data_IF_596993774744
#
_entry.id   IF_596993774744
#
_cell.length_a   1.000
_cell.length_b   1.000
_cell.length_c   1.000
_cell.angle_alpha   90.00
_cell.angle_beta   90.00
_cell.angle_gamma   90.00
#
_symmetry.space_group_name_H-M   'P 1'
#
loop_
_entity.id
_entity.type
_entity.pdbx_description
1 polymer ?
#
# COMPACT_ATOMS: atom_id res chain seq x y z
N UNK A 1 -22.99 5.87 0.59
CA UNK A 1 -21.99 6.14 -0.26
C UNK A 1 -20.80 4.92 -0.16
N UNK A 2 -20.86 4.73 -1.38
CA UNK A 2 -20.17 3.65 -1.76
C UNK A 2 -18.65 3.14 -1.42
N UNK A 3 -18.43 2.99 -0.04
CA UNK A 3 -16.83 3.02 0.59
C UNK A 3 -16.34 1.59 -0.36
N UNK A 4 -15.63 2.35 -1.02
CA UNK A 4 -14.60 1.25 -2.16
C UNK A 4 -12.80 1.40 -1.48
N UNK A 5 -12.80 0.42 -1.29
CA UNK A 5 -11.56 0.38 -0.96
C UNK A 5 -10.25 -0.34 -2.15
N UNK A 6 -9.14 0.34 -2.32
CA UNK A 6 -8.45 -0.01 -3.17
C UNK A 6 -7.42 -1.13 -2.52
N UNK A 7 -7.26 -2.15 -3.45
CA UNK A 7 -6.49 -3.17 -3.01
C UNK A 7 -5.35 -4.05 -3.87
N UNK A 8 -4.33 -4.05 -3.68
CA UNK A 8 -3.70 -4.72 -5.09
C UNK A 8 -3.05 -6.08 -5.01
N UNK A 9 -3.13 -6.65 -5.79
CA UNK A 9 -2.83 -8.19 -6.23
C UNK A 9 -1.98 -8.48 -5.84
N UNK A 10 -1.02 -9.76 -5.49
CA UNK A 10 0.16 -9.94 -5.14
C UNK A 10 0.53 -10.70 -6.22
N UNK A 11 0.33 -11.33 -6.81
CA UNK A 11 -0.08 -11.90 -8.49
C UNK A 11 0.76 -11.18 -9.39
N UNK A 12 0.11 -10.11 -9.37
CA UNK A 12 0.45 -8.70 -10.64
C UNK A 12 0.09 -7.71 -10.16
N UNK A 13 0.53 -6.98 -9.25
CA UNK A 13 0.28 -5.93 -8.45
C UNK A 13 -0.09 -5.28 -9.29
N UNK A 14 -1.65 -5.85 -10.19
CA UNK A 14 -2.91 -4.76 -10.68
C UNK A 14 -3.08 -3.91 -8.91
N UNK A 15 -3.13 -2.72 -9.04
CA UNK A 15 -4.31 -2.01 -7.69
C UNK A 15 -5.99 -1.92 -8.72
N UNK A 16 -6.59 -2.52 -7.35
CA UNK A 16 -7.99 -1.91 -7.99
C UNK A 16 -8.93 -2.27 -6.94
N UNK A 17 -10.14 -1.40 -7.15
CA UNK A 17 -11.23 -1.02 -6.41
C UNK A 17 -12.27 -2.26 -5.83
N UNK A 18 -12.22 -2.34 -4.99
CA UNK A 18 -12.82 -3.48 -4.16
C UNK A 18 -14.44 -2.83 -3.04
N UNK A 19 -15.64 -2.87 -3.47
CA UNK A 19 -16.64 -2.50 -2.80
C UNK A 19 -16.56 -3.07 -1.33
N UNK A 20 -16.30 -2.86 -0.15
CA UNK A 20 -16.22 -2.56 1.38
C UNK A 20 -17.03 -3.73 1.97
N UNK A 21 -18.76 -3.68 1.35
CA UNK A 21 -19.60 -4.62 2.00
C UNK A 21 -19.37 -5.77 1.02
N UNK A 22 -19.25 -6.15 -0.12
CA UNK A 22 -19.02 -6.95 -0.98
C UNK A 22 -17.06 -7.80 -0.19
N UNK A 23 -16.48 -7.17 0.11
CA UNK A 23 -15.10 -7.83 1.01
C UNK A 23 -15.75 -8.54 2.32
N UNK A 24 -16.49 -7.66 3.26
CA UNK A 24 -17.00 -7.79 4.30
C UNK A 24 -17.78 -9.50 4.27
N UNK A 25 -18.77 -9.37 3.46
CA UNK A 25 -19.99 -10.66 2.98
C UNK A 25 -18.91 -11.96 2.54
N UNK A 26 -17.12 -11.59 1.71
CA UNK A 26 -16.82 -12.90 1.53
C UNK A 26 -15.51 -12.93 2.80
N UNK A 27 -15.55 -12.80 3.90
CA UNK A 27 -14.99 -12.79 4.54
C UNK A 27 -13.73 -11.90 4.31
N UNK A 28 -13.26 -11.11 3.53
CA UNK A 28 -12.12 -10.38 2.76
C UNK A 28 -11.55 -11.40 1.52
N UNK A 29 -12.12 -12.04 0.75
CA UNK A 29 -12.00 -12.76 -0.28
C UNK A 29 -11.87 -12.54 -1.66
N UNK A 30 -11.04 -11.90 -2.16
CA UNK A 30 -11.59 -11.26 -3.58
C UNK A 30 -11.09 -11.68 -4.95
N UNK A 31 -11.65 -11.73 -5.59
CA UNK A 31 -10.89 -12.47 -7.30
C UNK A 31 -10.01 -11.05 -7.53
N UNK A 32 -8.80 -11.28 -8.04
CA UNK A 32 -8.53 -9.93 -8.84
C UNK A 32 -9.05 -10.07 -10.47
N UNK A 33 -9.46 -8.55 -10.91
CA UNK A 33 -10.00 -9.01 -12.49
C UNK A 33 -9.33 -8.85 -13.71
N UNK A 34 -7.87 -8.82 -13.60
CA UNK A 34 -6.59 -9.29 -14.53
C UNK A 34 -6.03 -10.27 -13.94
N UNK A 35 -5.92 -11.01 -13.18
CA UNK A 35 -5.35 -12.21 -13.32
C UNK A 35 -5.91 -13.50 -12.70
N UNK A 36 -7.40 -12.79 -12.80
CA UNK A 36 -7.96 -13.80 -11.90
C UNK A 36 -8.24 -14.61 -10.49
N UNK A 37 -6.49 -14.53 -9.75
CA UNK A 37 -6.66 -15.26 -8.87
C UNK A 37 -7.51 -14.51 -7.80
N UNK A 38 -7.81 -15.59 -7.08
CA UNK A 38 -8.05 -15.37 -5.61
C UNK A 38 -7.16 -15.12 -4.26
N UNK A 39 -7.71 -13.70 -3.98
CA UNK A 39 -6.30 -13.55 -2.69
C UNK A 39 -7.52 -12.69 -1.86
N UNK A 40 -6.53 -12.34 -0.27
CA UNK A 40 -7.16 -11.82 0.77
C UNK A 40 -7.27 -10.23 0.90
N UNK A 41 -8.30 -9.57 0.27
CA UNK A 41 -8.04 -7.80 0.10
C UNK A 41 -7.78 -7.43 1.35
N UNK A 42 -8.74 -7.69 2.19
CA UNK A 42 -7.95 -7.09 3.77
C UNK A 42 -6.54 -6.77 4.21
N UNK A 43 -5.53 -7.78 3.42
CA UNK A 43 -4.28 -7.95 3.56
C UNK A 43 -3.69 -7.14 3.14
N UNK A 44 -4.10 -6.77 1.74
CA UNK A 44 -3.47 -5.88 0.85
C UNK A 44 -4.03 -4.26 0.31
N UNK A 45 -4.98 -4.44 1.14
CA UNK A 45 -5.64 -2.65 1.10
C UNK A 45 -4.71 -1.66 1.18
N UNK A 46 -4.53 -0.81 0.17
CA UNK A 46 -3.68 -0.02 -0.20
C UNK A 46 -4.27 1.92 -0.71
N UNK A 47 -4.86 2.02 0.75
CA UNK A 47 -5.66 2.59 1.32
C UNK A 47 -6.31 3.56 2.53
N UNK A 48 -5.54 3.26 3.63
CA UNK A 48 -5.47 3.36 4.69
C UNK A 48 -4.31 4.30 5.23
N UNK A 49 -3.69 5.40 5.21
CA UNK A 49 -3.06 6.09 5.31
C UNK A 49 -1.42 6.28 4.80
N UNK A 50 -0.83 6.83 4.06
CA UNK A 50 0.66 6.90 4.06
C UNK A 50 1.08 7.03 4.83
N UNK A 51 1.78 6.14 5.78
CA UNK A 51 2.87 6.62 6.81
C UNK A 51 2.84 5.30 7.26
N UNK A 52 4.18 4.24 7.13
CA UNK A 52 5.10 3.77 7.24
C UNK A 52 6.50 2.87 6.31
N UNK A 53 5.54 2.77 5.08
CA UNK A 53 6.67 2.38 4.05
C UNK A 53 7.69 3.70 3.44
N UNK A 54 8.08 4.50 4.02
CA UNK A 54 9.51 4.98 3.26
C UNK A 54 10.57 3.85 3.99
N UNK A 55 11.30 3.49 3.74
CA UNK A 55 12.85 3.22 3.63
C UNK A 55 13.19 4.49 3.92
N UNK A 56 12.66 4.99 5.27
CA UNK A 56 14.65 6.22 4.99
C UNK A 56 15.27 5.51 5.18
N UNK A 57 15.43 5.25 4.05
CA UNK A 57 17.30 5.32 3.25
C UNK A 57 17.95 6.35 3.72
N UNK A 58 18.13 6.79 4.91
CA UNK A 58 19.58 7.76 4.49
C UNK A 58 20.00 8.57 3.09
N UNK A 59 19.92 9.53 2.65
CA UNK A 59 20.92 10.07 2.06
C UNK A 59 21.10 11.90 1.94
N UNK A 60 21.88 12.10 2.79
CA UNK A 60 21.72 13.71 2.29
C UNK A 60 22.73 13.92 3.35
N UNK A 61 24.02 13.02 3.62
CA UNK A 61 24.97 13.65 4.41
C UNK A 61 26.37 14.32 3.21
N UNK A 62 26.04 15.56 3.09
CA UNK A 62 26.91 16.07 2.18
C UNK A 62 27.70 16.87 3.81
N UNK A 63 28.66 16.36 3.95
CA UNK A 63 29.70 16.92 5.20
C UNK A 63 30.12 18.18 4.43
N UNK A 64 29.82 18.74 5.42
CA UNK A 64 30.84 20.61 5.86
C UNK A 64 31.52 20.91 7.22
N UNK A 65 32.54 20.25 7.52
CA UNK A 65 32.99 20.75 8.57
C UNK A 65 34.27 22.11 7.68
N UNK A 66 34.22 22.85 8.07
CA UNK A 66 35.35 23.14 9.33
C UNK A 66 35.12 24.72 10.33
N UNK A 67 35.79 24.74 11.43
CA UNK A 67 35.52 25.07 12.82
C UNK A 67 35.28 27.14 12.50
N UNK A 68 35.05 28.16 13.08
CA UNK A 68 35.35 29.21 13.55
C UNK A 68 36.30 28.99 15.03
N UNK A 69 37.71 29.58 14.09
CA UNK A 69 38.77 29.56 15.52
C UNK A 69 39.30 30.90 14.91
N UNK A 70 39.87 32.12 15.79
CA UNK A 70 39.90 32.12 17.01
C UNK A 70 39.48 32.71 17.50
#
# INVERSE_FOLDING_TARGET
MSESVITQCPHCSTSFRVNDAQLGAANGAVRCGTCLKVFNALQHQVGGAPRANAPSAAEAKPGAAPPPAP
#
